data_IF_141536588141
#
_entry.id   IF_141536588141
#
_cell.length_a   1.000
_cell.length_b   1.000
_cell.length_c   1.000
_cell.angle_alpha   90.00
_cell.angle_beta   90.00
_cell.angle_gamma   90.00
#
_symmetry.space_group_name_H-M   'P 1'
#
loop_
_entity.id
_entity.type
_entity.pdbx_description
1 polymer ?
#
# COMPACT_ATOMS: atom_id res chain seq x y z
N UNK A 1 12.59 -13.88 -11.06
CA UNK A 1 12.54 -15.60 -9.88
C UNK A 1 11.68 -15.45 -9.08
N UNK A 2 10.75 -16.29 -9.07
CA UNK A 2 9.67 -16.19 -8.32
C UNK A 2 10.26 -17.43 -7.00
N UNK A 3 10.10 -17.43 -5.86
CA UNK A 3 10.80 -18.25 -4.99
C UNK A 3 9.41 -18.77 -4.21
N UNK A 4 8.93 -19.52 -4.39
CA UNK A 4 8.16 -20.25 -3.55
C UNK A 4 8.77 -21.05 -2.22
N UNK A 5 8.50 -20.56 -1.41
CA UNK A 5 8.53 -20.85 0.31
C UNK A 5 6.79 -21.46 0.48
N UNK A 6 7.10 -23.27 0.89
CA UNK A 6 6.80 -23.58 1.86
C UNK A 6 6.36 -24.21 3.42
N UNK A 7 5.23 -24.33 4.00
CA UNK A 7 4.97 -23.77 5.32
C UNK A 7 3.87 -23.75 5.76
N UNK A 8 3.65 -23.61 7.53
CA UNK A 8 2.44 -23.30 7.98
C UNK A 8 1.41 -22.18 6.99
N UNK A 9 0.33 -22.48 6.40
CA UNK A 9 -0.21 -21.70 5.12
C UNK A 9 -0.98 -20.64 6.67
N UNK A 10 -0.43 -19.41 6.04
CA UNK A 10 -1.26 -18.17 5.90
C UNK A 10 -2.65 -18.31 6.04
N UNK A 11 -3.94 -18.23 6.18
CA UNK A 11 -5.31 -17.84 6.08
C UNK A 11 -5.29 -19.80 5.83
N UNK A 12 -5.26 -20.33 6.91
CA UNK A 12 -5.74 -21.70 6.64
C UNK A 12 -7.77 -21.92 6.77
N UNK A 13 -7.87 -20.64 7.54
CA UNK A 13 -9.67 -20.59 7.63
C UNK A 13 -9.95 -19.46 7.48
N UNK A 14 -9.18 -18.35 6.32
CA UNK A 14 -10.02 -17.21 6.56
C UNK A 14 -9.42 -16.60 4.77
N UNK A 15 -9.59 -15.77 4.43
CA UNK A 15 -9.47 -15.40 3.20
C UNK A 15 -8.39 -14.23 3.45
N UNK A 16 -7.27 -14.71 2.56
CA UNK A 16 -6.20 -13.50 1.82
C UNK A 16 -6.99 -12.32 1.65
N UNK A 17 -6.87 -11.08 2.17
CA UNK A 17 -6.81 -10.07 2.06
C UNK A 17 -5.93 -8.82 1.58
N UNK A 18 -5.20 -8.85 0.31
CA UNK A 18 -4.09 -8.17 -0.08
C UNK A 18 -4.34 -6.65 0.38
N UNK A 19 -3.38 -5.75 0.21
CA UNK A 19 -3.46 -4.15 0.48
C UNK A 19 -2.01 -3.68 -0.15
N UNK A 20 -2.22 -2.53 -0.31
CA UNK A 20 -0.74 -2.09 -0.67
C UNK A 20 -1.16 -0.64 -0.17
N UNK A 21 0.53 -0.29 -0.17
CA UNK A 21 0.55 1.12 1.00
C UNK A 21 1.61 2.36 0.18
N UNK A 22 1.22 3.60 0.07
CA UNK A 22 2.40 4.32 -0.74
C UNK A 22 3.56 4.82 0.03
N UNK A 23 4.76 4.88 -0.15
CA UNK A 23 5.72 5.61 0.31
C UNK A 23 6.21 7.02 -0.84
N UNK A 24 5.85 7.84 -0.21
CA UNK A 24 5.85 9.27 -1.10
C UNK A 24 7.12 10.10 -0.74
N UNK A 25 8.08 10.43 -0.89
CA UNK A 25 9.28 10.95 -0.46
C UNK A 25 9.02 12.49 -1.17
N UNK A 26 9.44 13.56 -0.53
CA UNK A 26 9.74 15.30 -0.93
C UNK A 26 11.06 14.60 -2.32
N UNK A 27 11.49 15.93 -2.75
CA UNK A 27 12.35 15.89 -3.63
C UNK A 27 13.66 15.58 -2.82
N UNK A 28 14.44 15.72 -2.05
CA UNK A 28 15.20 15.51 -1.50
C UNK A 28 15.05 14.05 -0.62
N UNK A 29 14.27 13.59 -0.69
CA UNK A 29 14.30 12.43 -0.21
C UNK A 29 14.07 12.30 1.61
N UNK A 30 14.11 13.54 2.14
CA UNK A 30 14.41 13.50 3.69
C UNK A 30 13.13 13.24 4.23
N UNK A 31 12.21 13.65 3.98
CA UNK A 31 11.06 13.43 4.22
C UNK A 31 9.86 12.36 3.78
N UNK A 32 8.76 12.17 4.54
CA UNK A 32 8.10 10.53 3.69
C UNK A 32 6.27 12.03 4.15
N UNK A 33 5.46 11.49 2.98
CA UNK A 33 4.18 11.95 3.34
C UNK A 33 3.78 10.95 3.97
N UNK A 34 2.93 11.47 5.22
CA UNK A 34 1.81 10.96 6.17
C UNK A 34 0.39 11.26 5.81
N UNK A 35 -0.77 10.66 5.86
CA UNK A 35 -2.12 10.80 6.46
C UNK A 35 -2.16 10.46 7.92
N UNK A 36 -3.54 11.57 8.38
CA UNK A 36 -3.47 11.45 9.30
C UNK A 36 -5.03 10.91 9.58
N UNK A 37 -5.22 9.69 9.92
CA UNK A 37 -6.87 8.70 10.15
C UNK A 37 -7.69 9.46 10.87
N UNK A 38 -8.79 10.11 10.41
CA UNK A 38 -9.93 10.47 11.18
C UNK A 38 -10.38 9.84 12.90
N UNK A 39 -10.36 8.43 11.98
CA UNK A 39 -10.88 7.61 13.20
C UNK A 39 -10.55 7.49 14.71
N UNK A 40 -8.74 7.21 14.53
CA UNK A 40 -7.97 7.27 15.53
C UNK A 40 -6.90 8.12 15.77
N UNK A 41 -6.72 9.19 14.83
CA UNK A 41 -5.97 10.27 14.86
C UNK A 41 -4.52 9.73 14.77
N UNK A 42 -4.34 8.71 14.31
CA UNK A 42 -2.96 7.98 13.98
C UNK A 42 -2.63 8.16 12.33
N UNK A 43 -1.18 8.89 12.19
CA UNK A 43 -0.38 8.67 11.29
C UNK A 43 -0.19 7.62 10.69
N UNK A 44 -0.47 7.50 9.28
CA UNK A 44 -0.12 6.17 8.53
C UNK A 44 -0.02 6.79 7.11
N UNK A 45 0.83 6.10 6.34
CA UNK A 45 1.25 6.11 4.95
C UNK A 45 -0.35 6.27 4.09
N UNK A 46 -0.61 6.38 2.92
CA UNK A 46 -1.62 6.49 2.50
C UNK A 46 -1.65 4.95 1.74
N UNK A 47 -3.20 4.45 1.84
CA UNK A 47 -2.91 2.96 2.18
C UNK A 47 -4.34 2.35 1.33
N UNK A 48 -4.93 1.15 1.14
CA UNK A 48 -6.46 0.55 1.40
C UNK A 48 -5.98 -1.13 0.89
N UNK A 49 -6.94 -1.67 0.85
CA UNK A 49 -7.61 -2.87 0.58
C UNK A 49 -7.16 -3.33 -1.39
N UNK A 50 -6.86 -4.26 -1.64
CA UNK A 50 -6.66 -4.52 -3.25
C UNK A 50 -7.68 -4.71 -3.71
N UNK A 51 -8.36 -4.21 -4.63
CA UNK A 51 -9.52 -4.55 -5.64
C UNK A 51 -9.52 -6.08 -6.24
N UNK A 52 -10.31 -6.76 -6.52
CA UNK A 52 -10.05 -8.20 -7.29
C UNK A 52 -9.86 -7.33 -8.73
N UNK A 53 -8.48 -8.03 -9.41
CA UNK A 53 -8.02 -7.97 -10.30
C UNK A 53 -6.75 -6.53 -10.29
N UNK A 54 -6.54 -6.00 -9.50
CA UNK A 54 -5.76 -4.62 -9.57
C UNK A 54 -3.50 -5.23 -8.60
N UNK A 55 -2.98 -4.84 -9.64
CA UNK A 55 -1.61 -4.93 -9.20
C UNK A 55 -1.65 -4.63 -8.03
N UNK A 56 -0.69 -4.65 -7.23
CA UNK A 56 -0.36 -3.24 -6.07
C UNK A 56 0.27 -2.69 -6.00
N UNK A 57 0.55 -2.47 -7.60
CA UNK A 57 0.76 -0.74 -8.18
C UNK A 57 -0.62 0.38 -8.24
N UNK A 58 -1.41 -0.85 -9.11
CA UNK A 58 -2.73 0.35 -9.80
C UNK A 58 -3.63 0.49 -8.04
N UNK A 59 -3.44 -0.63 -7.01
CA UNK A 59 -4.15 -0.20 -5.39
C UNK A 59 -3.44 0.56 -4.78
N UNK A 60 -2.13 0.98 -5.14
CA UNK A 60 -1.47 2.00 -4.62
C UNK A 60 -1.56 3.18 -4.98
N UNK A 61 -1.56 3.50 -6.43
CA UNK A 61 -1.91 4.65 -6.83
C UNK A 61 -3.50 5.17 -7.23
N UNK A 62 -4.16 4.06 -6.94
CA UNK A 62 -5.42 4.36 -6.32
C UNK A 62 -5.87 4.79 -5.51
N UNK A 63 -5.69 4.53 -4.37
CA UNK A 63 -5.76 4.38 -2.74
C UNK A 63 -5.09 6.16 -2.61
N UNK A 64 -3.71 6.09 -3.27
CA UNK A 64 -2.95 7.52 -2.76
C UNK A 64 -4.31 8.54 -3.32
N UNK A 65 -4.58 8.59 -4.72
CA UNK A 65 -5.61 9.22 -5.62
C UNK A 65 -6.86 9.32 -4.40
N UNK A 66 -7.76 8.74 -4.04
CA UNK A 66 -8.98 8.64 -3.04
C UNK A 66 -8.79 9.27 -1.65
N UNK A 67 -7.26 8.96 -0.76
CA UNK A 67 -7.01 9.75 -0.05
C UNK A 67 -6.79 10.72 0.61
N UNK A 68 -5.94 11.56 -0.68
CA UNK A 68 -4.97 12.33 -0.90
C UNK A 68 -4.99 13.67 -1.51
N UNK A 69 -6.00 12.94 -2.93
CA UNK A 69 -6.01 14.13 -3.98
C UNK A 69 -4.74 13.78 -5.05
N UNK A 70 -3.36 13.19 -4.28
CA UNK A 70 -2.29 13.22 -5.00
C UNK A 70 -2.37 12.27 -6.19
N UNK A 71 -1.56 12.55 -7.18
CA UNK A 71 -1.51 12.05 -8.60
C UNK A 71 -0.14 10.96 -8.49
N UNK A 72 0.04 10.10 -8.17
CA UNK A 72 1.37 9.69 -8.09
C UNK A 72 1.77 8.47 -9.22
N UNK A 73 2.57 7.60 -9.41
CA UNK A 73 3.53 6.86 -10.15
C UNK A 73 4.45 6.01 -9.77
N UNK A 74 4.58 4.67 -9.31
CA UNK A 74 4.90 3.86 -8.71
C UNK A 74 6.32 4.19 -9.42
N UNK A 75 7.46 4.27 -8.32
CA UNK A 75 8.75 3.75 -8.70
C UNK A 75 9.57 2.21 -8.47
N UNK A 76 9.46 1.76 -7.60
CA UNK A 76 9.97 0.49 -7.18
C UNK A 76 9.02 -0.16 -5.97
N UNK A 77 8.51 -1.33 -5.73
CA UNK A 77 8.33 -1.88 -4.79
C UNK A 77 9.60 -2.17 -3.56
N UNK A 78 8.77 -1.94 -2.15
CA UNK A 78 9.58 -1.82 -1.03
C UNK A 78 9.49 -2.30 -0.12
N UNK A 79 8.64 -3.78 0.11
CA UNK A 79 8.47 -4.45 1.10
C UNK A 79 7.02 -5.46 0.25
#
# INVERSE_FOLDING_TARGET
MVRFVYGKRISKTALLSPAASARIFDEQRKEVFLTRRADNGRWCLPSGAMEPGESAEETCVRETLEETGLQVRVTRLVG
#
